data_IF_537424026080
#
_entry.id   IF_537424026080
#
_cell.length_a   1.000
_cell.length_b   1.000
_cell.length_c   1.000
_cell.angle_alpha   90.00
_cell.angle_beta   90.00
_cell.angle_gamma   90.00
#
_symmetry.space_group_name_H-M   'P 1'
#
loop_
_entity.id
_entity.type
_entity.pdbx_description
1 polymer ?
#
# COMPACT_ATOMS: atom_id res chain seq x y z
N UNK A 1 46.99 11.41 22.59
CA UNK A 1 45.40 11.75 22.35
C UNK A 1 44.88 10.37 21.47
N UNK A 2 43.98 9.77 21.73
CA UNK A 2 43.26 8.90 21.21
C UNK A 2 42.17 9.08 20.94
N UNK A 3 41.85 9.71 19.50
CA UNK A 3 40.78 10.14 18.96
C UNK A 3 39.69 8.91 18.70
N UNK A 4 38.71 9.00 19.42
CA UNK A 4 37.47 7.90 19.23
C UNK A 4 36.91 8.20 18.57
N UNK A 5 36.51 7.69 17.29
CA UNK A 5 35.74 7.80 16.46
C UNK A 5 34.13 7.01 17.06
N UNK A 6 33.24 7.81 17.55
CA UNK A 6 31.75 7.30 17.79
C UNK A 6 31.16 7.14 16.48
N UNK A 7 31.17 5.44 15.94
CA UNK A 7 30.41 5.39 14.75
C UNK A 7 28.89 6.05 15.33
N UNK A 8 28.68 6.24 14.52
CA UNK A 8 26.47 6.73 14.95
C UNK A 8 26.50 5.46 14.39
N UNK A 9 25.61 4.83 15.38
CA UNK A 9 24.66 3.85 15.15
C UNK A 9 23.78 3.85 13.95
N UNK A 10 23.86 4.57 12.76
CA UNK A 10 22.53 4.95 12.33
C UNK A 10 21.48 2.93 11.93
N UNK A 11 20.22 3.41 12.67
CA UNK A 11 19.49 2.15 11.99
C UNK A 11 19.81 1.75 10.41
N UNK A 12 19.91 0.34 10.44
CA UNK A 12 20.14 0.11 8.89
C UNK A 12 18.41 0.13 8.64
N UNK A 13 18.36 0.78 7.47
CA UNK A 13 17.31 1.19 6.69
C UNK A 13 17.04 -0.49 6.01
N UNK A 14 15.68 -1.28 6.34
CA UNK A 14 15.33 -2.53 5.73
C UNK A 14 15.06 -2.07 4.37
N UNK A 15 16.12 -2.09 3.02
CA UNK A 15 15.76 -1.52 1.96
C UNK A 15 15.19 -2.91 1.60
N UNK A 16 14.16 -2.84 0.61
CA UNK A 16 13.86 -4.51 0.17
C UNK A 16 14.80 -4.70 -1.20
N UNK A 17 15.06 -6.02 -0.93
CA UNK A 17 15.86 -6.24 -2.12
C UNK A 17 14.86 -6.73 -3.28
N UNK A 18 15.82 -6.47 -4.79
CA UNK A 18 15.43 -7.04 -6.06
C UNK A 18 15.05 -8.58 -5.51
N UNK A 19 15.45 -9.25 -4.82
CA UNK A 19 14.95 -10.65 -4.67
C UNK A 19 13.83 -10.87 -3.89
N UNK A 20 13.70 -10.12 -2.88
CA UNK A 20 12.16 -10.30 -2.27
C UNK A 20 11.19 -9.52 -2.74
N UNK A 21 11.25 -8.43 -3.75
CA UNK A 21 10.09 -7.91 -4.50
C UNK A 21 9.94 -8.86 -5.38
N UNK A 22 10.78 -9.17 -6.19
CA UNK A 22 10.59 -10.95 -7.08
C UNK A 22 9.86 -11.79 -6.46
N UNK A 23 10.27 -12.25 -5.27
CA UNK A 23 9.47 -13.25 -4.38
C UNK A 23 8.36 -12.79 -4.06
N UNK A 24 7.85 -11.48 -3.38
CA UNK A 24 6.52 -10.56 -3.24
C UNK A 24 5.25 -11.06 -4.29
N UNK A 25 5.84 -10.59 -5.69
CA UNK A 25 5.37 -10.55 -7.03
C UNK A 25 4.73 -11.93 -7.46
N UNK A 26 5.97 -12.75 -7.45
CA UNK A 26 5.20 -14.31 -7.16
C UNK A 26 3.91 -14.99 -6.26
N UNK A 27 4.33 -14.35 -5.03
CA UNK A 27 3.27 -14.87 -4.02
C UNK A 27 1.94 -14.07 -4.02
N UNK A 28 1.77 -13.04 -4.43
CA UNK A 28 0.71 -11.95 -4.85
C UNK A 28 0.05 -12.64 -6.40
N UNK A 29 0.62 -13.20 -7.17
CA UNK A 29 0.52 -13.83 -8.53
C UNK A 29 -0.88 -13.13 -8.90
N UNK A 30 -2.12 -13.90 -8.97
CA UNK A 30 -3.16 -12.89 -9.32
C UNK A 30 -4.59 -12.17 -8.52
N UNK A 31 -3.80 -12.24 -7.11
CA UNK A 31 -4.84 -11.47 -6.54
C UNK A 31 -4.67 -9.99 -6.34
N UNK A 32 -3.60 -9.66 -7.14
CA UNK A 32 -3.25 -8.23 -7.63
C UNK A 32 -3.20 -8.17 -8.99
N UNK A 33 -3.85 -7.20 -9.80
CA UNK A 33 -3.66 -6.56 -11.53
C UNK A 33 -2.13 -6.17 -11.57
N UNK A 34 -1.38 -7.00 -12.69
CA UNK A 34 -0.46 -5.38 -13.11
C UNK A 34 -0.81 -4.70 -14.04
N UNK A 35 -0.82 -3.32 -13.53
CA UNK A 35 -1.60 -2.62 -14.15
C UNK A 35 -1.16 -2.00 -15.22
N UNK A 36 -1.88 -1.33 -16.17
CA UNK A 36 -1.43 -0.38 -17.20
C UNK A 36 -0.25 0.46 -16.92
N UNK A 37 0.89 0.28 -18.11
CA UNK A 37 1.90 1.07 -17.66
C UNK A 37 1.52 1.83 -19.61
N UNK A 38 1.24 3.59 -19.74
CA UNK A 38 1.12 3.96 -20.94
C UNK A 38 1.51 5.60 -21.11
N UNK A 39 1.99 5.89 -22.46
CA UNK A 39 2.43 7.63 -22.33
C UNK A 39 1.49 8.21 -22.41
N UNK A 40 1.47 9.29 -21.25
CA UNK A 40 0.47 10.31 -21.20
C UNK A 40 0.70 10.94 -22.76
N UNK A 41 -0.73 11.02 -23.78
CA UNK A 41 -0.64 12.03 -24.65
C UNK A 41 -1.94 13.32 -24.19
N UNK A 42 -1.25 14.69 -24.18
CA UNK A 42 -2.51 15.09 -23.45
C UNK A 42 -1.27 16.74 -23.92
N UNK A 43 -2.03 17.81 -24.92
CA UNK A 43 -1.70 18.53 -25.08
C UNK A 43 -0.97 19.56 -23.99
N UNK A 44 -1.70 19.82 -23.41
CA UNK A 44 -1.66 20.93 -22.43
C UNK A 44 -0.65 20.80 -21.27
N UNK A 45 -0.68 19.25 -21.07
CA UNK A 45 0.61 18.63 -20.52
C UNK A 45 1.84 18.85 -21.02
N UNK A 46 2.13 18.18 -22.71
CA UNK A 46 3.50 18.79 -23.39
C UNK A 46 3.54 20.11 -23.34
N UNK A 47 2.82 21.15 -23.82
CA UNK A 47 2.51 22.22 -23.23
C UNK A 47 3.43 22.57 -22.33
N UNK A 48 3.28 22.29 -20.77
CA UNK A 48 3.34 22.95 -19.53
C UNK A 48 5.06 22.27 -19.20
N UNK A 49 5.45 20.74 -19.75
CA UNK A 49 6.66 20.23 -19.53
C UNK A 49 7.50 20.34 -20.64
N UNK A 50 7.44 20.82 -21.57
CA UNK A 50 8.07 20.80 -22.99
C UNK A 50 7.77 19.59 -24.01
N UNK A 51 7.85 20.30 -25.32
CA UNK A 51 7.79 18.96 -26.33
C UNK A 51 8.29 18.17 -26.38
N UNK A 52 9.69 18.00 -25.95
CA UNK A 52 10.94 16.72 -26.25
C UNK A 52 10.58 16.10 -24.90
N UNK A 53 9.64 16.19 -23.53
CA UNK A 53 9.50 15.57 -22.45
C UNK A 53 8.39 14.46 -22.84
N UNK A 54 8.61 13.02 -22.59
CA UNK A 54 7.98 12.06 -22.12
C UNK A 54 7.30 11.76 -21.57
N UNK A 55 6.27 12.00 -20.92
CA UNK A 55 5.66 11.33 -19.72
C UNK A 55 5.11 9.77 -20.09
N UNK A 56 5.35 8.79 -18.44
CA UNK A 56 4.68 7.62 -18.58
C UNK A 56 3.48 7.58 -17.46
N UNK A 57 2.59 6.63 -17.46
CA UNK A 57 1.75 6.59 -16.26
C UNK A 57 1.69 5.11 -15.84
N UNK A 58 2.16 4.97 -14.47
CA UNK A 58 1.47 3.41 -14.15
C UNK A 58 0.17 3.52 -13.47
N UNK A 59 -0.97 2.93 -14.08
CA UNK A 59 -2.17 3.80 -13.85
C UNK A 59 -2.84 2.65 -12.39
N UNK A 60 -2.39 2.46 -11.56
CA UNK A 60 -2.66 2.27 -9.81
C UNK A 60 -4.61 2.19 -10.27
N UNK A 61 -5.32 2.62 -10.32
CA UNK A 61 -6.61 3.03 -10.20
C UNK A 61 -7.07 2.21 -10.83
N UNK A 62 -6.67 1.26 -12.18
CA UNK A 62 -6.91 0.17 -12.60
C UNK A 62 -6.55 -1.28 -11.82
N UNK A 63 -6.19 -1.01 -10.70
CA UNK A 63 -5.90 -2.38 -9.42
C UNK A 63 -6.90 -2.52 -8.95
N UNK A 64 -7.55 -3.85 -8.48
CA UNK A 64 -8.87 -4.49 -7.57
C UNK A 64 -9.65 -3.30 -7.08
N UNK A 65 -8.90 -2.80 -6.15
CA UNK A 65 -9.83 -1.95 -5.37
C UNK A 65 -9.62 -0.29 -5.66
N UNK A 66 -9.27 0.09 -7.51
CA UNK A 66 -9.19 1.42 -7.17
C UNK A 66 -7.95 1.93 -7.17
N UNK A 67 -7.05 1.15 -6.41
CA UNK A 67 -5.61 1.63 -5.90
C UNK A 67 -4.64 0.92 -5.59
N UNK A 68 -3.05 1.61 -5.32
CA UNK A 68 -2.11 0.15 -4.95
C UNK A 68 -2.28 -0.63 -3.91
N UNK A 69 -3.16 -0.19 -3.01
CA UNK A 69 -3.46 -0.41 -1.76
C UNK A 69 -3.53 -2.10 -1.30
N UNK A 70 -4.35 -2.85 -2.05
CA UNK A 70 -4.40 -4.19 -1.97
C UNK A 70 -3.06 -4.62 -1.94
N UNK A 71 -1.88 -4.08 -2.45
CA UNK A 71 -0.37 -4.77 -2.52
C UNK A 71 0.30 -5.20 -1.39
N UNK A 72 -0.25 -4.16 -0.29
CA UNK A 72 0.07 -3.79 0.46
C UNK A 72 -0.09 -4.32 1.64
N UNK A 73 -1.53 -4.58 1.73
CA UNK A 73 -2.70 -5.04 2.60
C UNK A 73 -2.40 -6.84 2.29
N UNK A 74 -2.92 -7.10 1.15
CA UNK A 74 -2.34 -8.39 1.21
C UNK A 74 -1.16 -9.17 1.12
N UNK A 75 0.40 -8.43 1.46
CA UNK A 75 1.26 -8.79 1.69
C UNK A 75 1.21 -9.29 3.05
N UNK A 76 1.12 -8.35 3.70
CA UNK A 76 1.34 -8.27 5.54
C UNK A 76 0.10 -9.50 5.38
N UNK A 77 -1.26 -9.68 5.29
CA UNK A 77 -1.96 -10.88 5.34
C UNK A 77 -1.87 -11.83 5.29
N UNK A 78 -1.07 -12.21 3.67
CA UNK A 78 -0.33 -13.25 3.51
C UNK A 78 0.69 -13.82 4.14
N UNK A 79 1.24 -13.21 5.19
CA UNK A 79 1.63 -14.10 6.15
C UNK A 79 1.35 -14.20 7.67
N UNK A 80 0.06 -13.85 8.07
CA UNK A 80 -0.04 -14.16 8.83
C UNK A 80 -0.39 -15.81 8.97
N UNK A 81 -0.55 -16.24 10.22
CA UNK A 81 -0.79 -18.10 10.41
C UNK A 81 -2.26 -18.10 10.81
N UNK A 82 -2.52 -19.38 10.32
CA UNK A 82 -4.28 -19.61 10.54
C UNK A 82 -4.87 -18.79 12.13
N UNK A 83 -4.12 -19.18 12.81
CA UNK A 83 -4.28 -18.68 14.31
C UNK A 83 -5.01 -17.02 14.29
N UNK A 84 -3.96 -16.00 13.54
CA UNK A 84 -4.42 -14.72 13.30
C UNK A 84 -5.26 -14.41 12.82
N UNK A 85 -5.38 -15.45 10.94
CA UNK A 85 -6.45 -15.36 10.06
C UNK A 85 -7.46 -15.46 11.05
N UNK A 86 -7.70 -16.51 11.81
CA UNK A 86 -9.05 -16.72 12.29
C UNK A 86 -9.46 -15.58 13.44
N UNK A 87 -8.47 -15.06 14.08
CA UNK A 87 -8.95 -13.75 14.93
C UNK A 87 -8.95 -12.30 14.06
N UNK A 88 -8.48 -12.55 12.87
CA UNK A 88 -9.29 -11.66 11.82
C UNK A 88 -8.31 -10.26 11.43
N UNK A 89 -8.11 -9.08 11.33
CA UNK A 89 -7.36 -7.64 11.05
C UNK A 89 -8.45 -6.95 11.02
N UNK A 90 -7.54 -5.76 11.66
CA UNK A 90 -7.86 -4.29 11.68
C UNK A 90 -7.30 -3.32 11.30
N UNK A 91 -7.94 -2.19 11.18
CA UNK A 91 -7.02 -1.13 10.68
C UNK A 91 -7.65 0.23 10.95
N UNK A 92 -7.02 1.50 10.71
CA UNK A 92 -7.41 2.80 10.79
C UNK A 92 -7.12 3.27 8.98
N UNK A 93 -8.42 3.92 8.86
CA UNK A 93 -8.40 4.69 7.76
C UNK A 93 -9.88 4.90 7.02
N UNK A 94 -9.95 6.67 6.59
CA UNK A 94 -10.84 6.83 5.89
C UNK A 94 -10.55 6.84 4.34
N UNK A 95 -10.26 5.77 4.04
CA UNK A 95 -10.24 5.55 2.64
C UNK A 95 -10.03 4.47 1.60
N UNK A 96 -8.62 4.43 0.71
CA UNK A 96 -8.43 3.22 0.19
C UNK A 96 -7.90 1.90 0.59
N UNK A 97 -7.10 2.37 2.00
CA UNK A 97 -6.54 0.87 2.88
C UNK A 97 -7.85 0.55 3.61
N UNK A 98 -8.80 0.83 4.47
CA UNK A 98 -9.70 0.39 4.81
C UNK A 98 -10.57 -0.53 3.23
N UNK A 99 -10.60 -0.06 2.61
CA UNK A 99 -11.56 -1.24 0.85
C UNK A 99 -10.62 -1.89 0.91
N UNK A 100 -9.17 -1.73 1.04
CA UNK A 100 -8.10 -3.10 0.83
C UNK A 100 -7.91 -4.24 1.78
N UNK A 101 -7.94 -3.50 2.94
CA UNK A 101 -8.13 -4.62 3.86
C UNK A 101 -9.79 -5.10 4.06
N UNK A 102 -10.87 -5.09 3.95
CA UNK A 102 -12.06 -5.38 3.24
C UNK A 102 -11.82 -6.82 1.74
N UNK A 103 -11.46 -6.50 1.09
CA UNK A 103 -11.21 -7.11 -0.42
C UNK A 103 -9.51 -8.18 0.38
N UNK A 104 -8.81 -8.14 1.18
CA UNK A 104 -8.14 -8.86 1.30
C UNK A 104 -8.16 -9.89 2.69
N UNK A 105 -9.10 -9.35 3.10
CA UNK A 105 -10.27 -10.44 3.99
C UNK A 105 -10.56 -11.00 3.83
N UNK A 106 -11.68 -10.98 2.25
CA UNK A 106 -12.80 -11.37 1.37
C UNK A 106 -11.89 -12.62 0.78
N UNK A 107 -10.80 -12.32 0.15
CA UNK A 107 -9.47 -13.03 -0.28
C UNK A 107 -9.45 -14.11 0.35
N UNK A 108 -8.85 -13.59 1.41
CA UNK A 108 -8.03 -14.81 2.46
C UNK A 108 -8.79 -15.46 3.59
N UNK A 109 -10.40 -15.59 3.45
CA UNK A 109 -11.33 -16.08 3.78
C UNK A 109 -11.30 -15.34 5.53
N UNK A 110 -11.15 -14.58 5.97
CA UNK A 110 -10.81 -13.89 7.17
C UNK A 110 -11.77 -12.50 7.32
N UNK A 111 -11.89 -11.84 8.29
CA UNK A 111 -12.12 -10.59 8.85
C UNK A 111 -11.81 -9.65 8.97
N UNK A 112 -12.26 -8.61 8.63
CA UNK A 112 -11.93 -6.52 8.50
C UNK A 112 -12.33 -5.96 9.67
N UNK A 113 -12.05 -5.60 10.87
CA UNK A 113 -12.51 -4.34 11.65
C UNK A 113 -12.13 -3.02 11.23
N UNK A 114 -12.85 -2.07 10.60
CA UNK A 114 -11.71 -0.79 10.55
C UNK A 114 -12.77 0.61 10.89
N UNK A 115 -11.26 0.91 11.70
CA UNK A 115 -11.89 2.64 12.63
C UNK A 115 -11.49 3.40 11.35
N UNK A 116 -12.71 4.70 11.39
CA UNK A 116 -12.40 5.42 10.48
C UNK A 116 -13.66 7.18 11.53
N UNK A 117 -12.79 7.96 10.81
CA UNK A 117 -13.50 8.96 11.36
C UNK A 117 -14.97 9.39 10.65
N UNK A 118 -15.61 9.92 11.78
CA UNK A 118 -17.47 10.31 10.97
C UNK A 118 -17.05 11.05 9.79
N UNK A 119 -16.11 12.04 9.38
CA UNK A 119 -15.65 13.06 8.09
C UNK A 119 -15.62 12.03 6.75
N UNK A 120 -15.46 10.59 7.28
CA UNK A 120 -14.89 9.79 6.04
C UNK A 120 -16.09 9.77 5.09
N UNK A 121 -15.78 9.77 3.47
CA UNK A 121 -17.01 9.86 2.38
C UNK A 121 -17.61 8.95 2.41
N UNK A 122 -19.19 8.97 2.61
CA UNK A 122 -20.27 7.84 3.13
C UNK A 122 -19.86 6.76 1.81
N UNK A 123 -19.42 7.11 0.53
CA UNK A 123 -19.31 6.42 -0.50
C UNK A 123 -18.30 5.43 -0.14
N UNK A 124 -16.87 5.56 0.30
CA UNK A 124 -16.01 4.61 0.91
C UNK A 124 -16.92 3.91 2.35
N UNK A 125 -17.09 4.38 2.78
CA UNK A 125 -17.68 3.93 4.03
C UNK A 125 -18.47 2.33 3.45
N UNK A 126 -19.62 2.78 2.82
CA UNK A 126 -20.46 2.04 2.07
C UNK A 126 -19.47 0.70 1.98
N UNK A 127 -18.47 0.91 0.71
CA UNK A 127 -17.91 0.08 -0.66
C UNK A 127 -17.26 -0.77 0.76
N UNK A 128 -16.76 -0.26 2.20
CA UNK A 128 -16.12 -0.87 2.95
C UNK A 128 -17.05 -2.61 3.23
N UNK A 129 -18.29 -1.89 3.62
CA UNK A 129 -19.43 -2.89 3.77
C UNK A 129 -19.50 -3.51 3.23
N UNK A 130 -19.92 -3.58 1.73
CA UNK A 130 -19.46 -4.33 0.91
C UNK A 130 -18.97 -5.68 0.75
N UNK A 131 -17.85 -5.07 0.93
CA UNK A 131 -16.74 -5.91 1.68
C UNK A 131 -16.71 -7.10 2.83
N UNK A 132 -17.84 -7.06 3.23
CA UNK A 132 -17.63 -7.36 4.94
C UNK A 132 -17.30 -6.98 6.12
N UNK A 133 -16.36 -5.55 5.71
CA UNK A 133 -16.12 -4.67 7.12
C UNK A 133 -17.11 -4.50 7.63
N UNK A 134 -16.53 -4.92 8.73
CA UNK A 134 -17.30 -3.92 10.56
C UNK A 134 -16.74 -2.25 10.60
N UNK A 135 -16.97 -1.48 10.40
CA UNK A 135 -17.11 -0.18 10.37
C UNK A 135 -17.15 0.45 11.37
N UNK A 136 -16.42 0.68 12.36
CA UNK A 136 -16.15 1.99 13.99
C UNK A 136 -16.43 2.99 13.15
N UNK A 137 -17.34 4.19 13.05
CA UNK A 137 -17.27 5.88 13.07
C UNK A 137 -17.09 6.34 14.50
N UNK A 138 -15.63 7.00 14.58
CA UNK A 138 -15.47 8.10 15.66
C UNK A 138 -15.30 9.22 15.29
N UNK A 139 -15.19 10.41 15.76
CA UNK A 139 -15.09 11.46 16.18
C UNK A 139 -13.92 12.03 14.94
N UNK A 140 -12.75 11.69 15.65
CA UNK A 140 -11.33 12.04 15.00
C UNK A 140 -10.29 11.33 14.75
N UNK A 141 -9.33 11.22 14.16
CA UNK A 141 -8.06 10.17 13.51
C UNK A 141 -7.47 9.46 15.36
N UNK A 142 -7.42 10.47 16.42
CA UNK A 142 -6.50 9.78 17.29
C UNK A 142 -7.69 8.85 18.19
N UNK A 143 -9.02 9.31 18.60
CA UNK A 143 -9.64 8.47 18.85
C UNK A 143 -9.63 7.23 17.97
N UNK A 144 -9.52 7.14 16.30
CA UNK A 144 -9.58 6.02 15.75
C UNK A 144 -8.61 5.12 16.16
N UNK A 145 -6.72 5.55 16.81
CA UNK A 145 -5.47 4.85 16.66
C UNK A 145 -6.21 4.04 18.12
N UNK A 146 -6.70 4.99 18.74
CA UNK A 146 -7.09 4.27 20.05
C UNK A 146 -7.73 3.35 20.53
N UNK A 147 -8.89 3.35 19.49
CA UNK A 147 -9.94 2.24 19.39
C UNK A 147 -9.33 0.95 18.95
N UNK A 148 -8.82 1.20 17.65
CA UNK A 148 -8.23 -0.10 17.09
C UNK A 148 -7.53 -0.87 17.96
N UNK A 149 -6.61 -0.08 18.88
CA UNK A 149 -6.06 -0.49 20.57
C UNK A 149 -6.41 -1.18 20.59
N UNK A 150 -7.82 -0.73 21.28
CA UNK A 150 -9.01 -1.58 22.26
C UNK A 150 -8.68 -3.01 21.26
N UNK A 151 -9.38 -2.72 20.27
CA UNK A 151 -9.67 -3.76 19.66
C UNK A 151 -8.37 -4.88 18.98
N UNK A 152 -7.55 -4.40 18.72
CA UNK A 152 -6.35 -5.00 18.76
C UNK A 152 -6.25 -6.01 20.80
N UNK A 153 -6.27 -5.43 21.69
CA UNK A 153 -5.79 -5.79 22.58
C UNK A 153 -7.50 -7.13 23.13
N UNK A 154 -8.40 -6.34 22.99
CA UNK A 154 -9.50 -7.51 23.08
C UNK A 154 -10.23 -8.70 22.47
N UNK A 155 -9.81 -8.42 21.24
CA UNK A 155 -10.01 -9.69 20.16
C UNK A 155 -8.69 -10.00 19.83
N UNK A 156 -7.67 -9.94 19.76
CA UNK A 156 -5.93 -10.59 19.87
C UNK A 156 -6.22 -10.71 18.02
N UNK A 157 -6.81 -9.36 16.96
CA UNK A 157 -6.79 -9.23 15.77
C UNK A 157 -5.76 -8.49 15.33
N UNK A 158 -5.15 -8.64 14.32
CA UNK A 158 -3.79 -8.24 13.89
C UNK A 158 -3.88 -6.86 12.98
N UNK A 159 -3.18 -5.29 13.72
CA UNK A 159 -3.43 -4.37 12.93
C UNK A 159 -2.48 -3.96 11.93
N UNK A 160 -3.07 -3.97 10.79
CA UNK A 160 -2.10 -3.52 9.70
C UNK A 160 -1.76 -2.50 9.23
N UNK A 161 -0.91 -2.13 9.19
CA UNK A 161 -0.87 -0.14 9.12
C UNK A 161 -1.00 0.11 7.36
N UNK A 162 -1.63 1.16 7.43
CA UNK A 162 -1.54 1.43 5.85
C UNK A 162 -0.44 1.97 5.48
N UNK A 163 0.72 2.01 5.88
CA UNK A 163 2.03 2.71 5.12
C UNK A 163 3.35 2.16 5.52
N UNK A 164 2.98 1.68 6.83
CA UNK A 164 4.51 1.36 7.74
C UNK A 164 4.98 -0.04 7.87
N UNK A 165 5.91 -0.21 7.47
CA UNK A 165 6.95 -1.56 7.61
C UNK A 165 7.37 -2.27 6.91
N UNK A 166 8.50 -2.70 6.79
CA UNK A 166 9.58 -3.25 5.82
C UNK A 166 8.67 -3.86 4.82
N UNK A 167 7.73 -4.66 4.87
CA UNK A 167 6.92 -5.62 4.13
C UNK A 167 5.90 -4.97 3.62
N UNK A 168 5.59 -3.88 4.27
CA UNK A 168 4.96 -2.83 2.86
C UNK A 168 5.53 -2.00 1.93
N UNK A 169 7.17 -1.83 2.30
CA UNK A 169 7.93 -1.02 1.46
C UNK A 169 8.07 -2.24 0.31
N UNK A 170 8.22 -3.39 0.26
CA UNK A 170 8.41 -4.36 -0.41
C UNK A 170 7.21 -4.36 -1.59
N UNK A 171 6.24 -4.57 -0.74
CA UNK A 171 5.17 -4.69 -1.68
C UNK A 171 4.87 -3.73 -2.80
N UNK A 172 5.36 -2.56 -2.29
CA UNK A 172 5.07 -1.45 -3.51
C UNK A 172 6.20 -1.12 -4.68
N UNK A 173 7.21 -1.64 -4.06
CA UNK A 173 8.31 -1.87 -4.96
C UNK A 173 7.87 -2.77 -6.08
N UNK A 174 7.15 -3.39 -5.97
CA UNK A 174 6.63 -4.16 -7.45
C UNK A 174 6.18 -3.39 -8.14
N UNK A 175 5.57 -2.24 -7.95
CA UNK A 175 4.80 -1.25 -8.79
C UNK A 175 5.80 -0.86 -9.74
N UNK A 176 7.14 -0.64 -8.92
CA UNK A 176 8.20 0.23 -9.78
C UNK A 176 9.09 -0.99 -10.44
N UNK A 177 9.12 -2.16 -9.82
CA UNK A 177 9.41 -3.22 -10.53
C UNK A 177 8.08 -3.82 -12.24
N UNK A 178 7.00 -3.42 -11.86
CA UNK A 178 6.08 -4.04 -13.40
C UNK A 178 6.29 -2.49 -13.88
N UNK A 179 6.96 -1.50 -13.57
CA UNK A 179 7.14 -0.02 -14.67
C UNK A 179 8.00 -0.05 -15.27
N UNK A 180 9.31 -0.34 -14.66
CA UNK A 180 10.36 -0.95 -15.26
C UNK A 180 10.26 -1.84 -16.25
N UNK A 181 9.92 -3.10 -16.05
CA UNK A 181 9.80 -4.17 -16.83
C UNK A 181 8.85 -3.04 -17.99
N UNK A 182 7.30 -2.51 -17.80
CA UNK A 182 7.11 -2.41 -19.22
C UNK A 182 7.53 -1.21 -20.03
N UNK A 183 8.65 -0.22 -19.46
CA UNK A 183 9.51 0.31 -20.28
C UNK A 183 10.71 -0.17 -20.58
N UNK A 184 10.93 -0.83 -20.47
CA UNK A 184 12.37 -2.15 -21.24
C UNK A 184 12.03 -2.51 -22.42
N UNK A 185 10.84 -3.06 -22.71
CA UNK A 185 10.25 -3.70 -23.81
C UNK A 185 10.02 -2.82 -25.08
N UNK A 186 9.60 -1.66 -24.60
CA UNK A 186 9.57 -0.72 -26.27
C UNK A 186 11.67 0.22 -25.66
N UNK A 187 12.55 -0.34 -25.34
CA UNK A 187 13.74 0.48 -24.67
C UNK A 187 13.31 1.94 -24.27
N UNK A 188 12.42 2.11 -23.32
CA UNK A 188 12.72 3.48 -22.87
C UNK A 188 13.73 3.63 -21.56
N UNK A 189 14.15 5.11 -21.34
CA UNK A 189 14.92 4.59 -20.13
C UNK A 189 14.25 6.15 -19.04
N UNK A 190 13.79 6.15 -18.34
CA UNK A 190 13.60 7.05 -17.04
C UNK A 190 14.57 8.21 -16.55
N UNK A 191 14.55 9.31 -17.07
CA UNK A 191 15.33 10.05 -16.15
C UNK A 191 14.69 10.74 -14.76
N UNK A 192 13.49 10.22 -14.46
CA UNK A 192 12.89 11.00 -13.25
C UNK A 192 11.53 10.24 -13.04
N UNK A 193 11.64 9.93 -12.21
CA UNK A 193 10.11 9.53 -11.46
C UNK A 193 9.02 10.13 -10.14
N UNK A 194 8.22 10.76 -10.70
CA UNK A 194 7.11 11.01 -9.80
C UNK A 194 5.87 10.32 -8.98
N UNK A 195 6.27 10.44 -7.64
CA UNK A 195 5.63 9.79 -6.96
C UNK A 195 4.76 10.62 -5.86
N UNK A 196 3.46 10.31 -5.58
CA UNK A 196 2.72 10.60 -4.97
C UNK A 196 3.26 10.52 -3.38
N UNK A 197 3.49 11.42 -2.55
CA UNK A 197 4.10 11.45 -1.03
C UNK A 197 3.13 11.74 -0.08
N UNK A 198 2.69 10.62 0.79
CA UNK A 198 2.03 11.16 1.79
C UNK A 198 2.51 9.70 3.29
N UNK A 199 2.44 9.20 3.63
CA UNK A 199 2.89 8.24 4.24
C UNK A 199 4.17 7.61 4.24
N UNK A 200 4.58 8.13 2.54
CA UNK A 200 6.10 7.54 2.65
C UNK A 200 6.20 6.17 2.21
N UNK A 201 5.37 5.30 2.48
CA UNK A 201 5.20 4.09 2.00
C UNK A 201 5.20 3.57 0.64
N UNK A 202 4.70 4.24 -0.36
CA UNK A 202 4.60 4.15 -1.88
C UNK A 202 6.58 4.53 -2.36
N UNK A 203 6.67 5.53 -1.83
CA UNK A 203 7.69 6.35 -2.39
C UNK A 203 9.07 5.27 -1.88
N UNK A 204 8.83 4.66 -1.03
CA UNK A 204 10.48 3.45 -0.02
C UNK A 204 9.96 2.44 -0.53
N UNK A 205 9.05 1.91 -1.46
CA UNK A 205 9.32 0.89 -2.34
C UNK A 205 9.37 0.88 -3.88
#
# INVERSE_FOLDING_TARGET
MTNSSAATDQPSLDVPTLEAIRATRKRLGELVVTTPTRPLMDDAIANAVGASTRLWLKEELFQRTGSFKPRGALTVMLDLDAAALARGVTGVSAGNHAISLGYSARILGTTAKVVMPKTANAFRVQVCREYGVDVTLVDNVAEAFARVRDIEAAEGRTFVHPYEGPKTACCKARTGLEFIDHLRAPGEELDAVIVAAGGGGLTAG
#
